data_IF_283492500058
#
_entry.id   IF_283492500058
#
_cell.length_a   1.000
_cell.length_b   1.000
_cell.length_c   1.000
_cell.angle_alpha   90.00
_cell.angle_beta   90.00
_cell.angle_gamma   90.00
#
_symmetry.space_group_name_H-M   'P 1'
#
loop_
_entity.id
_entity.type
_entity.pdbx_description
1 polymer ?
#
# COMPACT_ATOMS: atom_id res chain seq x y z
N UNK A 1 19.92 17.54 -15.08
CA UNK A 1 19.50 16.45 -14.08
C UNK A 1 18.42 15.80 -14.96
N UNK A 2 18.45 14.67 -14.99
CA UNK A 2 17.12 13.79 -15.98
C UNK A 2 16.56 13.81 -14.53
N UNK A 3 15.21 13.75 -14.71
CA UNK A 3 13.91 13.41 -13.80
C UNK A 3 13.98 11.62 -14.09
N UNK A 4 13.86 11.56 -12.74
CA UNK A 4 13.79 10.26 -12.13
C UNK A 4 12.09 9.93 -11.96
N UNK A 5 11.47 8.90 -13.12
CA UNK A 5 9.98 8.59 -12.55
C UNK A 5 10.10 6.89 -12.16
N UNK A 6 8.78 6.78 -11.23
CA UNK A 6 8.60 5.67 -10.71
C UNK A 6 7.48 5.32 -10.82
N UNK A 7 7.14 3.70 -11.57
CA UNK A 7 5.45 3.84 -11.11
C UNK A 7 5.20 2.65 -9.69
N UNK A 8 4.14 3.27 -9.11
CA UNK A 8 3.77 2.65 -7.84
C UNK A 8 2.83 1.97 -8.49
N UNK A 9 2.08 1.19 -7.72
CA UNK A 9 1.05 0.12 -8.07
C UNK A 9 0.91 -0.79 -6.57
N UNK A 10 -0.78 -0.38 -5.97
CA UNK A 10 -1.42 -0.84 -5.35
C UNK A 10 -2.12 -1.78 -5.64
N UNK A 11 -2.13 -2.87 -4.64
CA UNK A 11 -2.70 -3.97 -4.63
C UNK A 11 -3.39 -3.99 -3.52
N UNK A 12 -4.78 -5.27 -3.35
CA UNK A 12 -5.57 -5.03 -2.51
C UNK A 12 -6.62 -5.67 -2.37
N UNK A 13 -7.70 -6.45 -1.78
CA UNK A 13 -8.99 -7.02 -2.25
C UNK A 13 -9.72 -5.72 -2.25
N UNK A 14 -11.02 -5.72 -2.67
CA UNK A 14 -12.02 -4.87 -2.94
C UNK A 14 -12.03 -4.42 -1.51
N UNK A 15 -12.84 -2.82 -1.16
CA UNK A 15 -12.97 -2.08 -0.07
C UNK A 15 -12.01 -2.07 0.90
N UNK A 16 -10.39 -2.78 0.68
CA UNK A 16 -9.76 -2.24 1.61
C UNK A 16 -8.86 -0.93 1.56
N UNK A 17 -9.61 -0.22 1.20
CA UNK A 17 -9.38 1.58 1.41
C UNK A 17 -8.11 2.01 0.37
N UNK A 18 -7.46 1.24 -0.60
CA UNK A 18 -6.68 1.52 -2.23
C UNK A 18 -7.00 3.01 -2.32
N UNK A 19 -7.85 3.27 -3.25
CA UNK A 19 -8.19 4.54 -3.23
C UNK A 19 -8.57 5.28 -2.87
N UNK A 20 -8.41 5.81 -1.55
CA UNK A 20 -9.37 6.58 -0.13
C UNK A 20 -7.58 6.96 0.04
N UNK A 21 -6.28 5.92 -0.03
CA UNK A 21 -4.74 5.72 0.32
C UNK A 21 -4.03 6.76 -0.75
N UNK A 22 -4.46 6.42 -1.97
CA UNK A 22 -4.04 7.39 -2.71
C UNK A 22 -4.46 8.67 -2.63
N UNK A 23 -5.96 9.05 -2.73
CA UNK A 23 -6.65 10.12 -2.85
C UNK A 23 -5.88 11.21 -1.81
N UNK A 24 -6.03 10.15 -0.26
CA UNK A 24 -5.13 11.61 0.52
C UNK A 24 -4.05 11.72 0.61
N UNK A 25 -3.13 10.74 0.19
CA UNK A 25 -2.04 11.37 -0.24
C UNK A 25 -1.83 12.24 -0.98
N UNK A 26 -2.53 12.09 -2.19
CA UNK A 26 -2.11 12.87 -3.28
C UNK A 26 -3.41 14.65 -2.70
N UNK A 27 -4.30 14.57 -2.62
CA UNK A 27 -5.19 15.78 -2.41
C UNK A 27 -4.78 15.98 -0.84
N UNK A 28 -4.28 15.68 0.58
CA UNK A 28 -4.76 15.49 1.43
C UNK A 28 -5.98 15.70 2.12
N UNK A 29 -7.12 15.03 1.15
CA UNK A 29 -8.00 15.42 1.87
C UNK A 29 -9.14 13.71 1.78
N UNK A 30 -9.75 13.32 2.83
CA UNK A 30 -10.35 11.92 2.32
C UNK A 30 -11.99 12.43 2.02
N UNK A 31 -12.49 11.58 1.16
CA UNK A 31 -13.40 11.92 0.58
C UNK A 31 -14.77 11.32 1.34
N UNK A 32 -15.78 12.23 1.55
CA UNK A 32 -16.59 12.23 2.39
C UNK A 32 -17.63 11.32 1.23
N UNK A 33 -17.68 11.73 0.08
CA UNK A 33 -18.66 11.38 -0.92
C UNK A 33 -17.65 10.07 -1.80
N UNK A 34 -17.56 8.81 -1.41
CA UNK A 34 -16.83 7.61 -2.21
C UNK A 34 -17.88 7.38 -3.58
N UNK A 35 -17.57 7.58 -4.75
CA UNK A 35 -17.52 7.60 -6.15
C UNK A 35 -16.55 6.37 -6.49
N UNK A 36 -17.30 5.41 -6.24
CA UNK A 36 -16.10 4.09 -6.64
C UNK A 36 -15.91 4.11 -8.44
N UNK A 37 -14.75 4.17 -8.70
CA UNK A 37 -14.33 3.75 -9.81
C UNK A 37 -14.87 2.79 -10.93
N UNK A 38 -15.64 2.92 -11.87
CA UNK A 38 -15.91 2.04 -12.91
C UNK A 38 -15.93 0.32 -12.58
N UNK A 39 -15.10 0.09 -12.32
CA UNK A 39 -15.56 -1.66 -11.53
C UNK A 39 -16.24 -1.52 -10.05
N UNK A 40 -17.45 -1.64 -10.13
CA UNK A 40 -18.29 -1.91 -8.86
C UNK A 40 -17.44 -3.35 -8.62
N UNK A 41 -16.97 -3.52 -7.12
CA UNK A 41 -17.15 -4.76 -6.81
C UNK A 41 -18.01 -4.86 -5.37
N UNK A 42 -19.48 -5.46 -6.06
CA UNK A 42 -20.88 -5.76 -5.39
C UNK A 42 -19.82 -6.81 -4.39
N UNK A 43 -19.35 -6.88 -3.11
CA UNK A 43 -19.18 -7.65 -1.87
C UNK A 43 -20.32 -7.37 -1.43
N UNK A 44 -20.86 -8.68 -1.18
CA UNK A 44 -22.10 -9.16 -0.25
C UNK A 44 -21.13 -9.58 1.20
N UNK A 45 -21.38 -9.02 1.67
CA UNK A 45 -20.61 -9.72 3.52
C UNK A 45 -21.52 -10.81 3.82
N UNK A 46 -21.24 -12.06 3.53
CA UNK A 46 -21.75 -13.17 3.72
C UNK A 46 -21.30 -13.54 5.19
N UNK A 47 -21.93 -12.66 6.65
CA UNK A 47 -21.45 -13.07 7.51
C UNK A 47 -21.65 -14.49 7.97
N UNK A 48 -20.97 -15.28 8.43
CA UNK A 48 -20.66 -16.66 9.04
C UNK A 48 -19.96 -16.00 10.65
N UNK A 49 -20.89 -16.86 11.38
CA UNK A 49 -20.40 -17.18 13.16
C UNK A 49 -20.38 -15.41 12.97
N UNK A 50 -20.55 -14.45 13.04
CA UNK A 50 -20.24 -12.77 13.24
C UNK A 50 -19.04 -12.24 14.10
N UNK A 51 -18.09 -12.97 14.00
CA UNK A 51 -16.62 -12.13 14.28
C UNK A 51 -15.78 -11.91 13.62
N UNK A 52 -15.57 -11.29 13.04
CA UNK A 52 -14.53 -9.93 12.22
C UNK A 52 -13.47 -9.91 12.97
N UNK A 53 -12.13 -9.82 13.14
CA UNK A 53 -11.43 -9.44 14.51
C UNK A 53 -10.12 -8.46 12.87
N UNK A 54 -9.71 -7.63 13.96
CA UNK A 54 -8.95 -6.84 13.61
C UNK A 54 -7.71 -7.61 13.28
N UNK A 55 -7.05 -7.70 11.83
CA UNK A 55 -5.45 -8.65 11.73
C UNK A 55 -4.71 -8.11 13.44
N UNK A 56 -3.81 -8.57 13.54
CA UNK A 56 -2.88 -7.77 14.43
C UNK A 56 -1.93 -8.13 14.24
N UNK A 57 -0.90 -6.43 14.87
CA UNK A 57 0.33 -6.56 14.07
C UNK A 57 1.37 -7.14 14.04
N UNK A 58 1.49 -8.43 14.63
CA UNK A 58 2.37 -8.97 14.55
C UNK A 58 2.22 -10.00 13.27
N UNK A 59 1.04 -10.78 12.82
CA UNK A 59 0.50 -11.54 12.07
C UNK A 59 1.20 -10.79 10.82
N UNK A 60 0.73 -9.43 10.58
CA UNK A 60 0.78 -8.85 9.15
C UNK A 60 2.38 -8.58 9.21
N UNK A 61 3.45 -8.22 10.40
CA UNK A 61 4.51 -8.30 10.24
C UNK A 61 5.01 -9.81 9.80
N UNK A 62 4.61 -10.77 10.87
CA UNK A 62 5.08 -12.05 10.09
C UNK A 62 4.92 -12.47 8.64
N UNK A 63 3.77 -11.78 8.21
CA UNK A 63 3.40 -12.42 6.68
C UNK A 63 4.28 -11.47 5.66
N UNK A 64 4.68 -10.21 5.90
CA UNK A 64 5.61 -9.11 5.25
C UNK A 64 6.96 -9.66 5.10
N UNK A 65 7.25 -10.73 6.46
CA UNK A 65 8.83 -11.55 6.38
C UNK A 65 8.73 -12.93 5.46
N UNK A 66 7.48 -12.96 5.36
CA UNK A 66 6.75 -14.25 4.58
C UNK A 66 7.14 -13.97 2.79
N UNK A 67 6.42 -13.26 2.79
CA UNK A 67 6.81 -12.42 1.17
C UNK A 67 8.00 -11.96 0.75
N UNK A 68 9.12 -11.42 1.69
CA UNK A 68 10.10 -10.74 1.78
C UNK A 68 9.96 -9.67 1.35
N UNK A 69 8.90 -8.78 1.43
CA UNK A 69 8.52 -7.07 1.27
C UNK A 69 9.52 -6.67 1.99
N UNK A 70 9.84 -5.57 1.51
CA UNK A 70 10.67 -4.52 1.92
C UNK A 70 10.19 -4.01 3.49
N UNK A 71 9.24 -3.49 3.74
CA UNK A 71 8.88 -3.23 4.93
C UNK A 71 7.11 -3.70 5.58
N UNK A 72 6.69 -3.13 6.71
CA UNK A 72 5.45 -3.36 7.00
C UNK A 72 5.02 -2.85 7.69
N UNK A 73 3.88 -1.58 7.20
CA UNK A 73 3.35 -0.04 7.91
C UNK A 73 2.12 -0.60 7.88
N UNK A 74 1.23 0.17 9.31
CA UNK A 74 0.24 0.09 9.27
C UNK A 74 -0.38 1.61 9.07
N UNK A 75 -1.19 1.92 8.12
CA UNK A 75 -1.82 3.17 8.10
C UNK A 75 -3.51 3.62 7.97
N UNK A 76 -3.79 4.47 8.47
CA UNK A 76 -5.28 4.85 7.91
C UNK A 76 -5.59 6.18 7.16
N UNK A 77 -6.11 6.24 6.01
CA UNK A 77 -6.23 6.80 5.73
C UNK A 77 -7.49 8.25 5.64
N UNK A 78 -8.23 7.77 6.75
CA UNK A 78 -9.33 8.80 7.16
C UNK A 78 -8.71 9.75 8.49
N UNK A 79 -7.96 8.93 9.44
CA UNK A 79 -7.24 9.81 10.39
C UNK A 79 -5.72 10.35 9.65
N UNK A 80 -5.22 9.86 8.58
CA UNK A 80 -3.69 10.37 7.61
C UNK A 80 -2.81 9.93 8.49
N UNK A 81 -2.78 9.13 9.57
CA UNK A 81 -1.73 8.44 10.56
C UNK A 81 -0.78 7.61 9.78
N UNK A 82 0.00 7.12 9.22
CA UNK A 82 0.93 6.59 8.65
C UNK A 82 1.24 6.59 6.93
N UNK A 83 0.06 7.73 6.43
CA UNK A 83 -0.02 7.85 5.02
C UNK A 83 1.17 7.92 4.71
N UNK A 84 1.93 9.39 4.89
CA UNK A 84 2.90 9.84 4.30
C UNK A 84 3.80 8.91 4.26
N UNK A 85 4.88 8.33 5.50
CA UNK A 85 5.47 6.77 6.17
C UNK A 85 5.46 6.16 4.80
N UNK A 86 3.98 5.46 4.12
CA UNK A 86 3.98 4.33 3.53
C UNK A 86 4.22 5.01 2.11
N UNK A 87 4.18 6.25 1.38
CA UNK A 87 4.78 6.67 0.65
C UNK A 87 6.19 6.54 0.68
N UNK A 88 6.97 7.45 1.66
CA UNK A 88 7.91 7.42 2.10
C UNK A 88 9.33 6.79 1.67
N UNK A 89 9.01 5.29 2.16
CA UNK A 89 9.18 4.02 2.30
C UNK A 89 9.18 3.60 1.36
N UNK A 90 8.39 3.61 0.89
CA UNK A 90 7.68 3.02 -1.11
C UNK A 90 8.89 3.65 -2.00
N UNK A 91 9.00 5.26 -1.87
CA UNK A 91 10.17 6.03 -2.57
C UNK A 91 11.92 5.75 -2.35
N UNK A 92 11.82 5.20 -1.53
CA UNK A 92 13.10 5.08 -0.57
C UNK A 92 13.74 3.46 -1.40
N UNK A 93 12.55 2.64 -1.11
CA UNK A 93 12.65 1.24 -1.68
C UNK A 93 13.05 0.72 -3.52
N UNK A 94 12.17 2.19 -4.25
CA UNK A 94 11.87 2.39 -5.34
C UNK A 94 13.68 2.78 -5.78
N UNK A 95 14.18 3.81 -4.97
CA UNK A 95 15.50 4.15 -5.65
C UNK A 95 16.76 3.76 -5.20
N UNK A 96 16.46 2.63 -3.78
CA UNK A 96 18.27 1.78 -3.56
C UNK A 96 18.30 1.14 -4.56
N UNK A 97 19.46 1.12 -5.30
CA UNK A 97 20.62 0.69 -5.78
C UNK A 97 21.29 -0.84 -5.35
N UNK A 98 20.59 -2.04 -5.75
CA UNK A 98 21.50 -3.06 -5.00
C UNK A 98 23.10 -2.44 -4.84
N UNK A 99 23.73 -2.37 -3.51
CA UNK A 99 25.03 -2.58 -3.62
C UNK A 99 25.53 -4.07 -3.50
N UNK A 100 26.23 -4.16 -4.34
CA UNK A 100 26.45 -5.54 -4.17
C UNK A 100 26.38 -6.25 -5.75
N UNK A 101 26.45 -5.85 -6.81
CA UNK A 101 26.69 -6.24 -8.27
C UNK A 101 26.78 -4.94 -8.96
N UNK A 102 28.33 -5.33 -9.56
CA UNK A 102 28.20 -4.73 -10.96
C UNK A 102 27.60 -4.45 -12.16
N UNK A 103 26.14 -5.16 -11.91
CA UNK A 103 25.52 -4.65 -13.00
C UNK A 103 23.83 -4.86 -12.46
N UNK A 104 23.67 -3.86 -11.81
CA UNK A 104 22.19 -3.65 -10.79
C UNK A 104 21.23 -3.29 -12.08
N UNK A 105 20.48 -4.23 -11.56
CA UNK A 105 18.89 -4.10 -12.80
C UNK A 105 18.41 -2.78 -11.90
N UNK A 106 17.97 -1.73 -13.02
CA UNK A 106 17.14 -0.60 -12.66
C UNK A 106 15.14 -0.48 -12.38
N UNK A 107 15.02 -1.68 -12.86
CA UNK A 107 13.83 -2.05 -13.43
C UNK A 107 13.68 -3.24 -12.18
N UNK A 108 13.28 -3.71 -11.14
CA UNK A 108 13.30 -4.47 -10.82
C UNK A 108 11.97 -4.25 -9.23
N UNK A 109 11.14 -4.58 -9.51
CA UNK A 109 9.69 -4.36 -8.37
C UNK A 109 10.24 -5.06 -7.39
N UNK A 110 9.23 -3.69 -6.35
CA UNK A 110 9.98 -4.15 -5.14
C UNK A 110 8.35 -3.79 -4.62
N UNK A 111 8.25 -5.19 -3.20
CA UNK A 111 6.92 -5.12 -3.00
C UNK A 111 7.16 -4.46 -1.41
N UNK A 112 6.19 -3.74 -1.14
CA UNK A 112 5.94 -3.15 0.79
C UNK A 112 4.77 -3.65 1.12
#
# INVERSE_FOLDING_TARGET
>A
MAAIRKKLVVVGDGACGKTCLLIVFSKDEFPEVYVPTVFENYVADIEVDGKQEPVRTDDGRAMAVRIQAYDYLECSAKTKEGVREVFETATRAALQKRYGSQNGCINCCKVL
#
